data_IF_385057973012
#
_entry.id   IF_385057973012
#
_cell.length_a   1.000
_cell.length_b   1.000
_cell.length_c   1.000
_cell.angle_alpha   90.00
_cell.angle_beta   90.00
_cell.angle_gamma   90.00
#
_symmetry.space_group_name_H-M   'P 1'
#
loop_
_entity.id
_entity.type
_entity.pdbx_description
1 polymer ?
#
# COMPACT_ATOMS: atom_id res chain seq x y z
N UNK A 1 -8.58 -22.13 -9.95
CA UNK A 1 -7.77 -20.45 -9.88
C UNK A 1 -7.97 -19.33 -9.41
N UNK A 2 -9.03 -18.68 -10.14
CA UNK A 2 -9.10 -17.72 -9.59
C UNK A 2 -9.67 -17.04 -8.27
N UNK A 3 -10.20 -18.32 -7.79
CA UNK A 3 -10.76 -17.95 -6.26
C UNK A 3 -9.07 -17.95 -5.48
N UNK A 4 -8.23 -18.55 -5.34
CA UNK A 4 -7.22 -18.06 -4.88
C UNK A 4 -6.96 -17.08 -5.56
N UNK A 5 -6.16 -16.19 -6.38
CA UNK A 5 -6.52 -14.66 -6.91
C UNK A 5 -6.80 -14.01 -6.42
N UNK A 6 -8.02 -13.93 -5.76
CA UNK A 6 -8.92 -13.32 -5.26
C UNK A 6 -9.23 -13.08 -3.53
N UNK A 7 -9.02 -14.32 -2.99
CA UNK A 7 -8.38 -14.41 -1.82
C UNK A 7 -7.00 -13.93 -1.23
N UNK A 8 -5.73 -14.07 -2.11
CA UNK A 8 -4.91 -13.16 -1.97
C UNK A 8 -5.12 -11.94 -2.32
N UNK A 9 -5.35 -11.89 -3.04
CA UNK A 9 -5.72 -10.20 -3.30
C UNK A 9 -6.27 -9.24 -2.45
N UNK A 10 -7.38 -9.90 -2.18
CA UNK A 10 -8.02 -9.54 -0.55
C UNK A 10 -7.35 -9.46 0.50
N UNK A 11 -6.45 -10.31 1.08
CA UNK A 11 -5.42 -10.63 1.81
C UNK A 11 -4.63 -9.61 2.01
N UNK A 12 -3.91 -8.88 0.85
CA UNK A 12 -3.36 -8.30 0.60
C UNK A 12 -3.74 -6.66 0.64
N UNK A 13 -5.12 -6.38 0.06
CA UNK A 13 -5.49 -5.46 -0.02
C UNK A 13 -5.81 -5.22 1.53
N UNK A 14 -6.39 -5.85 2.40
CA UNK A 14 -6.74 -5.78 3.86
C UNK A 14 -5.41 -5.74 5.04
N UNK A 15 -4.19 -6.43 4.48
CA UNK A 15 -3.25 -6.05 5.46
C UNK A 15 -2.54 -4.72 5.20
N UNK A 16 -2.49 -4.55 3.86
CA UNK A 16 -2.12 -3.25 3.13
C UNK A 16 -3.12 -2.08 4.41
N UNK A 17 -4.18 -2.26 4.39
CA UNK A 17 -5.18 -1.27 5.17
C UNK A 17 -4.72 -1.11 6.57
N UNK A 18 -4.20 -2.37 7.30
CA UNK A 18 -3.67 -2.33 8.60
C UNK A 18 -2.29 -1.34 8.80
N UNK A 19 -1.56 -1.16 7.64
CA UNK A 19 -0.38 -0.56 7.81
C UNK A 19 -0.59 1.05 7.47
N UNK A 20 -1.91 1.73 7.03
CA UNK A 20 -2.05 2.83 6.98
C UNK A 20 -2.81 3.40 7.92
N UNK A 21 -1.70 3.50 9.51
CA UNK A 21 -2.21 3.81 10.38
C UNK A 21 -2.00 5.86 10.41
N UNK A 22 -2.69 6.53 10.50
CA UNK A 22 -2.61 8.12 10.63
C UNK A 22 -2.14 8.62 11.30
N UNK A 23 -1.98 8.11 12.55
CA UNK A 23 -1.32 8.74 13.65
C UNK A 23 0.15 8.74 13.42
N UNK A 24 0.82 7.19 12.78
CA UNK A 24 1.63 6.93 12.20
C UNK A 24 2.60 7.78 11.22
N UNK A 25 1.65 8.12 10.20
CA UNK A 25 1.82 8.85 9.05
C UNK A 25 2.31 10.10 9.57
N UNK A 26 1.63 10.88 10.64
CA UNK A 26 1.83 12.34 11.08
C UNK A 26 3.46 12.07 12.00
N UNK A 27 3.85 11.48 11.99
CA UNK A 27 5.08 10.90 12.48
C UNK A 27 6.51 10.92 11.20
N UNK A 28 6.14 11.25 10.52
CA UNK A 28 7.28 10.70 9.33
C UNK A 28 7.86 11.74 9.10
N UNK A 29 9.48 11.70 9.17
CA UNK A 29 10.17 13.30 9.00
C UNK A 29 10.59 13.11 7.52
N UNK A 30 10.57 14.14 7.02
CA UNK A 30 10.90 14.89 5.38
C UNK A 30 12.22 13.92 5.12
N UNK A 31 13.27 13.55 5.92
CA UNK A 31 13.97 12.83 5.37
C UNK A 31 13.99 11.91 4.63
N UNK A 32 12.89 11.24 5.63
CA UNK A 32 12.55 9.89 5.50
C UNK A 32 11.83 9.64 3.84
N UNK A 33 10.71 10.56 3.84
CA UNK A 33 9.72 10.79 2.87
C UNK A 33 10.78 10.99 1.43
N UNK A 34 11.74 11.90 1.68
CA UNK A 34 12.67 12.23 0.32
C UNK A 34 13.32 10.81 -0.26
N UNK A 35 14.10 10.21 0.73
CA UNK A 35 14.72 9.16 0.26
C UNK A 35 13.57 7.98 0.22
N UNK A 36 12.80 7.40 0.56
CA UNK A 36 11.78 6.61 -0.26
C UNK A 36 11.22 7.02 -1.22
N UNK A 37 10.66 8.45 -1.95
CA UNK A 37 10.21 8.48 -2.88
C UNK A 37 11.07 8.71 -4.27
N UNK A 38 12.71 9.13 -4.25
CA UNK A 38 13.10 9.01 -4.72
C UNK A 38 14.21 7.59 -5.15
N UNK A 39 13.68 6.78 -4.34
CA UNK A 39 14.19 5.37 -4.43
C UNK A 39 13.34 4.62 -5.59
N UNK A 40 12.06 5.05 -4.56
CA UNK A 40 10.83 4.22 -5.56
C UNK A 40 11.00 4.50 -7.07
N UNK A 41 10.77 5.98 -7.13
CA UNK A 41 10.65 6.62 -8.59
C UNK A 41 11.94 6.24 -9.64
N UNK A 42 13.01 6.35 -8.73
CA UNK A 42 14.32 5.56 -9.53
C UNK A 42 14.16 4.06 -9.72
N UNK A 43 14.16 3.12 -8.91
CA UNK A 43 14.08 1.94 -9.07
C UNK A 43 12.45 1.34 -10.05
N UNK A 44 11.23 1.62 -10.55
CA UNK A 44 10.40 2.26 -11.09
C UNK A 44 11.14 2.79 -12.71
N UNK A 45 11.41 3.66 -12.75
CA UNK A 45 12.10 4.01 -13.98
C UNK A 45 13.14 3.25 -14.36
N UNK A 46 14.35 2.53 -13.22
CA UNK A 46 14.98 2.03 -14.03
C UNK A 46 15.02 0.69 -14.85
N UNK A 47 13.55 -0.40 -13.93
CA UNK A 47 13.10 -1.42 -14.43
C UNK A 47 12.28 -0.99 -15.69
N UNK A 48 11.80 -0.17 -15.93
CA UNK A 48 10.79 -0.01 -17.00
C UNK A 48 11.21 0.36 -17.80
N UNK A 49 12.71 0.71 -17.71
CA UNK A 49 13.56 0.89 -19.20
C UNK A 49 13.87 -0.21 -19.82
N UNK A 50 14.74 -0.74 -18.70
CA UNK A 50 15.29 -2.17 -18.89
C UNK A 50 14.39 -3.27 -19.63
N UNK A 51 13.00 -3.83 -18.84
CA UNK A 51 12.18 -4.23 -19.41
C UNK A 51 11.73 -3.67 -20.49
N UNK A 52 11.15 -2.89 -20.76
CA UNK A 52 11.16 -2.12 -22.14
C UNK A 52 11.82 -2.14 -23.33
N UNK A 53 13.18 -1.84 -23.08
CA UNK A 53 14.43 -1.11 -24.23
C UNK A 53 15.15 -2.78 -24.45
N UNK A 54 15.58 -3.69 -23.34
CA UNK A 54 16.49 -5.08 -22.90
C UNK A 54 15.36 -5.80 -23.47
N UNK A 55 14.35 -6.17 -22.80
CA UNK A 55 13.76 -7.03 -22.94
C UNK A 55 12.54 -7.11 -23.89
N UNK A 56 12.05 -6.04 -24.51
CA UNK A 56 11.10 -5.96 -25.50
C UNK A 56 9.74 -6.15 -24.80
N UNK A 57 9.32 -5.95 -23.75
CA UNK A 57 8.08 -5.94 -23.10
C UNK A 57 7.10 -4.62 -23.45
N UNK A 58 5.99 -4.85 -23.05
CA UNK A 58 5.38 -3.54 -23.31
C UNK A 58 5.15 -2.61 -22.10
N UNK A 59 5.60 -1.42 -22.53
CA UNK A 59 5.87 0.05 -21.15
C UNK A 59 4.58 -0.52 -20.15
N UNK A 60 3.37 -1.07 -19.91
CA UNK A 60 2.34 -1.24 -18.65
C UNK A 60 2.80 -2.48 -18.37
N UNK A 61 3.60 -3.15 -18.64
CA UNK A 61 4.04 -4.36 -17.57
C UNK A 61 5.34 -4.19 -17.31
N UNK A 62 5.86 -3.29 -17.91
CA UNK A 62 7.11 -2.75 -17.74
C UNK A 62 7.00 -2.54 -16.45
N UNK A 63 6.18 -0.70 -16.04
CA UNK A 63 5.90 -0.35 -15.05
C UNK A 63 5.55 -0.90 -14.08
N UNK A 64 3.85 -2.26 -14.30
CA UNK A 64 3.63 -3.14 -13.10
C UNK A 64 5.05 -3.72 -12.62
N UNK A 65 5.48 -4.10 -13.45
CA UNK A 65 7.21 -4.89 -12.90
C UNK A 65 7.85 -3.94 -11.79
N UNK A 66 7.70 -2.37 -12.28
CA UNK A 66 9.22 -1.46 -11.54
C UNK A 66 7.91 -0.99 -10.29
N UNK A 67 6.99 -1.03 -10.26
CA UNK A 67 6.32 -1.17 -8.71
C UNK A 67 6.62 -1.93 -7.99
N UNK A 68 6.17 -3.36 -8.41
CA UNK A 68 6.56 -4.81 -7.59
C UNK A 68 7.59 -4.46 -7.12
N UNK A 69 9.04 -4.02 -7.99
CA UNK A 69 10.03 -4.29 -7.41
C UNK A 69 10.93 -2.74 -7.03
N UNK A 70 9.94 -2.57 -6.38
CA UNK A 70 10.25 -0.85 -5.05
C UNK A 70 10.17 -1.74 -3.83
N UNK A 71 9.68 -2.68 -3.81
CA UNK A 71 9.70 -3.57 -2.38
C UNK A 71 11.32 -3.52 -1.75
N UNK A 72 11.05 -3.14 -0.66
CA UNK A 72 12.58 -3.00 -0.26
C UNK A 72 12.56 -3.87 1.38
N UNK A 73 13.66 -4.18 2.09
CA UNK A 73 13.37 -4.93 3.51
C UNK A 73 13.82 -4.19 4.51
N UNK A 74 13.86 -3.00 4.32
CA UNK A 74 13.83 -2.28 5.94
C UNK A 74 13.61 -2.79 7.28
N UNK A 75 12.48 -3.49 7.55
CA UNK A 75 11.96 -3.86 9.01
C UNK A 75 13.06 -4.92 9.21
N UNK A 76 13.23 -5.56 8.24
CA UNK A 76 14.52 -6.96 9.23
C UNK A 76 15.52 -6.38 9.77
N UNK A 77 16.06 -5.08 8.89
CA UNK A 77 17.40 -4.28 9.75
C UNK A 77 17.34 -3.77 10.63
N UNK A 78 15.68 -2.98 11.06
CA UNK A 78 15.44 -2.26 12.15
C UNK A 78 15.00 -3.48 13.22
N UNK A 79 14.60 -4.57 12.89
CA UNK A 79 14.24 -5.47 13.92
C UNK A 79 15.25 -5.85 14.45
N UNK A 80 16.83 -6.07 13.99
CA UNK A 80 17.79 -6.52 13.88
C UNK A 80 18.85 -5.18 14.83
N UNK A 81 18.52 -3.99 14.29
CA UNK A 81 19.08 -2.74 15.15
C UNK A 81 18.63 -2.36 16.45
N UNK A 82 17.19 -2.87 16.89
CA UNK A 82 16.28 -3.08 18.28
C UNK A 82 16.75 -4.22 18.91
N UNK A 83 17.23 -5.44 18.59
CA UNK A 83 17.89 -6.38 19.30
C UNK A 83 19.35 -6.49 19.38
N UNK A 84 19.79 -5.66 18.93
CA UNK A 84 21.32 -5.11 18.87
C UNK A 84 21.27 -3.91 19.94
N UNK A 85 20.14 -3.20 20.48
CA UNK A 85 19.86 -2.06 21.09
C UNK A 85 20.91 -0.74 20.45
N UNK A 86 20.97 -0.61 19.20
CA UNK A 86 21.79 -0.01 18.05
C UNK A 86 20.93 1.49 18.15
N UNK A 87 21.46 2.72 18.54
CA UNK A 87 20.74 4.04 18.77
C UNK A 87 20.91 5.15 17.70
N UNK A 88 20.34 5.79 17.32
CA UNK A 88 20.73 7.06 16.78
C UNK A 88 20.01 7.37 14.94
N UNK A 89 20.63 8.49 14.69
CA UNK A 89 19.44 9.08 13.57
C UNK A 89 19.13 7.78 12.13
N UNK A 90 19.96 7.05 12.47
CA UNK A 90 19.74 5.83 11.20
C UNK A 90 18.29 5.21 11.24
N UNK A 91 18.65 4.72 12.63
CA UNK A 91 17.21 4.11 13.67
C UNK A 91 16.01 4.82 13.29
N UNK A 92 16.12 5.61 13.73
CA UNK A 92 15.21 6.49 13.62
C UNK A 92 14.01 6.97 11.49
N UNK A 93 15.44 7.06 11.20
CA UNK A 93 15.19 6.88 9.96
C UNK A 93 15.01 5.92 8.80
N UNK A 94 15.39 4.67 9.32
CA UNK A 94 14.82 3.34 8.79
C UNK A 94 13.16 3.42 9.72
N UNK A 95 13.01 3.30 10.81
CA UNK A 95 11.32 3.85 11.38
C UNK A 95 10.60 3.88 10.71
N UNK A 96 11.19 5.41 10.20
CA UNK A 96 10.14 5.85 9.02
C UNK A 96 9.82 5.38 7.58
N UNK A 97 10.97 4.93 7.07
CA UNK A 97 11.05 4.66 5.84
C UNK A 97 10.31 3.55 6.21
N UNK A 98 10.38 2.30 6.86
CA UNK A 98 9.05 1.10 6.66
C UNK A 98 7.65 1.17 6.12
N UNK A 99 7.56 2.55 7.15
CA UNK A 99 5.89 2.78 7.30
C UNK A 99 5.51 3.21 5.54
N UNK A 100 6.60 4.48 4.99
CA UNK A 100 6.59 4.90 3.84
C UNK A 100 6.94 3.67 2.96
N UNK A 101 7.50 3.44 2.78
CA UNK A 101 7.62 2.36 1.77
C UNK A 101 6.72 1.43 1.48
N UNK A 102 6.09 0.53 2.13
CA UNK A 102 5.03 -0.19 2.01
C UNK A 102 3.88 0.56 1.03
N UNK A 103 3.53 1.74 1.82
CA UNK A 103 2.84 2.59 1.41
C UNK A 103 3.32 3.12 -0.24
N UNK A 104 4.34 3.67 -0.66
CA UNK A 104 4.82 3.74 -1.74
C UNK A 104 4.79 2.95 -2.50
N UNK A 105 5.01 1.59 -2.54
CA UNK A 105 5.06 0.41 -3.13
C UNK A 105 3.54 0.39 -3.63
N UNK A 106 2.62 0.32 -2.99
CA UNK A 106 1.27 0.10 -3.38
C UNK A 106 0.67 1.11 -3.93
N UNK A 107 0.85 2.37 -3.49
CA UNK A 107 0.30 3.47 -4.25
C UNK A 107 0.75 3.09 -5.76
N UNK A 108 2.16 3.10 -6.18
CA UNK A 108 2.62 3.41 -7.46
C UNK A 108 1.94 2.08 -8.35
N UNK A 109 1.88 0.73 -7.03
CA UNK A 109 1.66 -0.68 -8.29
C UNK A 109 0.24 -0.32 -8.69
N UNK A 110 -0.79 -0.01 -7.76
CA UNK A 110 -2.51 0.52 -7.69
C UNK A 110 -2.67 1.41 -8.69
N UNK A 111 -1.42 2.56 -8.91
CA UNK A 111 -1.77 3.59 -9.65
C UNK A 111 -1.55 2.98 -11.46
N UNK A 112 -0.78 2.40 -11.38
CA UNK A 112 -0.17 1.52 -12.75
C UNK A 112 -1.32 0.65 -12.74
N UNK A 113 -1.43 0.22 -12.44
CA UNK A 113 -3.18 -1.22 -12.52
C UNK A 113 -4.05 0.02 -13.07
N UNK A 114 -4.16 0.57 -12.47
CA UNK A 114 -5.72 1.44 -12.84
C UNK A 114 -5.91 2.37 -14.44
N UNK A 115 -4.43 2.18 -14.74
CA UNK A 115 -4.56 2.75 -15.83
C UNK A 115 -3.98 2.05 -16.99
N UNK A 116 -3.53 0.57 -16.79
CA UNK A 116 -3.43 -0.41 -17.30
C UNK A 116 -4.29 -0.84 -18.53
N UNK A 117 -5.70 -0.79 -18.45
CA UNK A 117 -6.73 -0.76 -19.41
C UNK A 117 -6.69 -0.03 -20.58
N UNK A 118 -6.50 1.51 -20.07
CA UNK A 118 -6.40 2.34 -20.72
C UNK A 118 -5.37 1.97 -21.73
N UNK A 119 -4.00 2.16 -21.31
CA UNK A 119 -2.84 2.15 -21.87
C UNK A 119 -2.94 0.59 -22.97
N UNK A 120 -3.50 -0.64 -22.59
CA UNK A 120 -3.78 -1.27 -23.22
C UNK A 120 -5.20 -1.85 -24.49
N UNK A 121 -5.91 -0.82 -24.04
CA UNK A 121 -7.79 -0.60 -25.09
C UNK A 121 -6.99 0.45 -26.82
N UNK A 122 -5.55 0.79 -26.46
CA UNK A 122 -5.65 1.87 -27.91
C UNK A 122 -6.39 2.79 -28.54
N UNK A 123 -7.44 2.96 -27.91
CA UNK A 123 -7.88 4.70 -28.60
C UNK A 123 -9.36 4.64 -28.62
N UNK A 124 -10.22 5.41 -28.18
CA UNK A 124 -11.65 6.08 -27.57
C UNK A 124 -12.40 5.02 -27.00
N UNK A 125 -12.06 5.35 -25.64
CA UNK A 125 -12.56 5.19 -24.61
C UNK A 125 -13.53 6.02 -24.55
N UNK A 126 -14.75 6.00 -24.11
CA UNK A 126 -15.62 7.26 -23.63
C UNK A 126 -15.43 7.55 -22.44
N UNK A 127 -14.21 8.47 -22.49
CA UNK A 127 -13.85 9.17 -21.04
C UNK A 127 -14.86 9.01 -20.31
N UNK A 128 -16.29 10.15 -20.63
CA UNK A 128 -17.27 10.27 -19.29
C UNK A 128 -17.84 9.14 -19.44
N UNK A 129 -18.24 7.71 -20.14
CA UNK A 129 -18.87 6.99 -19.53
C UNK A 129 -18.15 5.82 -17.95
N UNK A 130 -16.66 5.79 -18.71
CA UNK A 130 -15.81 5.25 -18.08
C UNK A 130 -15.53 5.81 -16.58
N UNK A 131 -15.40 7.59 -16.50
CA UNK A 131 -14.85 8.30 -15.31
C UNK A 131 -16.15 7.85 -14.24
N UNK A 132 -17.45 7.99 -14.89
CA UNK A 132 -18.50 8.02 -14.14
C UNK A 132 -18.89 6.49 -13.73
N UNK A 133 -18.40 5.42 -14.12
CA UNK A 133 -18.36 4.17 -13.95
C UNK A 133 -17.37 3.75 -12.47
N UNK A 134 -16.16 4.24 -12.71
CA UNK A 134 -15.03 4.16 -11.68
C UNK A 134 -15.17 4.94 -10.45
N UNK A 135 -16.00 6.15 -10.59
CA UNK A 135 -16.20 7.03 -9.49
C UNK A 135 -17.44 6.44 -8.98
N UNK A 136 -18.39 5.77 -9.40
CA UNK A 136 -19.55 5.15 -8.79
C UNK A 136 -18.86 3.29 -8.04
N UNK A 137 -18.06 2.77 -8.74
CA UNK A 137 -17.14 1.91 -7.77
C UNK A 137 -16.58 1.80 -6.65
N UNK A 138 -15.48 3.44 -6.94
CA UNK A 138 -14.79 3.75 -6.06
C UNK A 138 -15.88 4.17 -4.58
N UNK A 139 -16.64 5.03 -5.24
CA UNK A 139 -18.10 4.95 -3.85
C UNK A 139 -18.35 4.35 -3.09
N UNK A 140 -18.93 3.27 -3.91
CA UNK A 140 -19.55 2.07 -3.56
C UNK A 140 -18.60 1.20 -2.83
N UNK A 141 -17.59 0.87 -3.19
CA UNK A 141 -16.04 0.15 -2.52
C UNK A 141 -16.05 0.94 -0.99
N UNK A 142 -15.86 2.37 -1.13
CA UNK A 142 -16.04 3.22 0.44
C UNK A 142 -17.13 2.88 1.08
N UNK A 143 -18.74 2.83 0.57
CA UNK A 143 -19.46 2.67 1.46
C UNK A 143 -19.35 1.13 2.10
N UNK A 144 -19.11 0.35 1.27
CA UNK A 144 -19.29 -0.89 1.73
C UNK A 144 -18.20 -1.17 3.16
N UNK A 145 -16.71 -0.45 2.36
CA UNK A 145 -15.81 -0.63 3.30
C UNK A 145 -16.55 0.51 4.97
N UNK A 146 -17.02 1.51 5.04
CA UNK A 146 -17.16 1.91 6.11
C UNK A 146 -18.65 1.25 6.76
N UNK A 147 -19.03 0.17 5.90
CA UNK A 147 -19.96 0.08 6.70
C UNK A 147 -19.45 -1.02 7.56
N UNK A 148 -18.67 -1.68 7.30
CA UNK A 148 -18.03 -3.27 7.39
C UNK A 148 -17.09 -2.68 8.84
N UNK A 149 -16.38 -1.51 8.34
CA UNK A 149 -15.67 -0.55 9.73
C UNK A 149 -16.25 -0.62 10.67
N UNK A 150 -17.43 0.14 10.50
CA UNK A 150 -18.55 0.70 11.53
C UNK A 150 -18.97 -0.74 12.72
N UNK A 151 -19.40 -1.86 11.70
CA UNK A 151 -19.87 -2.59 12.30
C UNK A 151 -18.40 -3.68 13.32
N UNK A 152 -17.71 -4.12 12.76
CA UNK A 152 -16.36 -4.18 13.71
C UNK A 152 -16.17 -3.30 15.11
N UNK A 153 -16.19 -1.74 14.41
CA UNK A 153 -16.00 -1.00 16.04
C UNK A 153 -16.98 -1.21 16.71
N UNK A 154 -18.08 -1.39 16.26
CA UNK A 154 -18.96 -1.40 16.93
C UNK A 154 -19.28 -3.32 18.02
N UNK A 155 -18.78 -4.08 17.55
CA UNK A 155 -18.83 -5.33 18.00
C UNK A 155 -17.65 -5.34 18.92
N UNK A 156 -16.24 -4.54 18.71
CA UNK A 156 -14.76 -4.91 19.24
C UNK A 156 -15.02 -3.66 20.79
N UNK A 157 -15.70 -2.77 20.90
CA UNK A 157 -16.47 -1.81 21.47
C UNK A 157 -17.02 -3.04 22.60
N UNK A 158 -18.10 -3.53 21.91
CA UNK A 158 -18.51 -3.82 23.21
C UNK A 158 -18.15 -4.44 24.07
N UNK A 159 -17.52 -5.61 23.29
CA UNK A 159 -16.17 -7.17 23.50
C UNK A 159 -15.53 -6.07 24.74
N UNK A 160 -14.53 -5.39 24.05
CA UNK A 160 -13.38 -4.42 25.54
C UNK A 160 -14.27 -4.05 26.55
N UNK A 161 -15.73 -3.42 26.72
CA UNK A 161 -16.08 -2.74 27.77
C UNK A 161 -16.48 -4.07 28.81
N UNK A 162 -17.08 -5.02 28.04
CA UNK A 162 -17.47 -6.06 29.47
C UNK A 162 -16.39 -6.55 29.79
N UNK A 163 -15.22 -6.51 28.98
CA UNK A 163 -13.60 -7.34 29.78
C UNK A 163 -13.18 -6.53 30.81
N UNK A 164 -12.89 -4.90 30.35
CA UNK A 164 -12.45 -4.19 31.58
C UNK A 164 -13.67 -4.09 32.51
N UNK A 165 -15.26 -4.25 32.85
CA UNK A 165 -15.56 -4.35 33.75
C UNK A 165 -16.07 -5.44 34.08
N UNK A 166 -15.07 -6.37 33.95
CA UNK A 166 -15.07 -7.80 34.90
C UNK A 166 -13.44 -8.10 35.44
N UNK A 167 -12.84 -7.01 35.23
CA UNK A 167 -11.53 -7.16 35.96
C UNK A 167 -11.74 -5.97 37.24
N UNK A 168 -12.59 -4.71 36.89
CA UNK A 168 -12.77 -3.84 37.58
C UNK A 168 -13.63 -3.29 38.90
N UNK A 169 -14.10 -4.85 38.98
CA UNK A 169 -15.05 -5.51 40.28
C UNK A 169 -14.41 -6.90 41.11
N UNK A 170 -13.01 -6.58 40.86
CA UNK A 170 -11.84 -7.27 41.86
C UNK A 170 -10.80 -6.15 42.19
#
# INVERSE_FOLDING_TARGET
MQFFTFLFLGLITFSLGEELHLERMKKIGWSAAIITLIQAFLTVILIMLAFTYIFGFPIIISLLLGSIGVATAPALSFILMNKFKIEGNLKNILANIIVLDDLTEVLLFSIFLGIAPFLLSGGHVDVKHISLHVIQEIAMALCVGLLIFIALKLTIKSSLITIIRRYSIL
#
